data_IF_884239942462
#
_entry.id   IF_884239942462
#
_cell.length_a   1.000
_cell.length_b   1.000
_cell.length_c   1.000
_cell.angle_alpha   90.00
_cell.angle_beta   90.00
_cell.angle_gamma   90.00
#
_symmetry.space_group_name_H-M   'P 1'
#
loop_
_entity.id
_entity.type
_entity.pdbx_description
1 polymer ?
#
# COMPACT_ATOMS: atom_id res chain seq x y z
N UNK A 1 -25.46 7.45 17.95
CA UNK A 1 -24.61 7.46 16.43
C UNK A 1 -23.39 7.98 16.49
N UNK A 2 -22.90 6.74 16.32
CA UNK A 2 -21.41 6.04 17.54
C UNK A 2 -20.07 6.68 16.97
N UNK A 3 -19.27 7.18 18.08
CA UNK A 3 -18.48 7.66 17.63
C UNK A 3 -17.38 6.68 17.36
N UNK A 4 -17.83 5.26 17.61
CA UNK A 4 -16.87 3.91 17.93
C UNK A 4 -16.92 3.20 16.36
N UNK A 5 -17.82 4.22 15.70
CA UNK A 5 -18.11 4.16 13.53
C UNK A 5 -16.72 4.94 13.24
N UNK A 6 -16.18 5.77 13.44
CA UNK A 6 -15.17 6.31 13.13
C UNK A 6 -13.91 6.25 13.23
N UNK A 7 -13.84 6.11 14.58
CA UNK A 7 -12.46 5.42 14.78
C UNK A 7 -12.22 3.97 14.00
N UNK A 8 -12.86 3.21 14.62
CA UNK A 8 -12.71 1.86 13.65
C UNK A 8 -12.83 1.96 11.71
N UNK A 9 -13.68 2.83 11.46
CA UNK A 9 -13.04 3.14 10.13
C UNK A 9 -11.53 3.47 9.70
N UNK A 10 -11.20 4.38 10.64
CA UNK A 10 -9.96 5.01 10.25
C UNK A 10 -9.51 4.22 10.26
N UNK A 11 -9.45 2.81 11.58
CA UNK A 11 -8.18 1.86 11.88
C UNK A 11 -8.41 0.74 10.49
N UNK A 12 -9.26 0.80 10.15
CA UNK A 12 -9.41 -0.30 8.91
C UNK A 12 -9.04 0.18 7.84
N UNK A 13 -8.91 1.65 7.39
CA UNK A 13 -8.38 2.49 6.09
C UNK A 13 -6.75 2.16 6.78
N UNK A 14 -6.40 2.42 7.85
CA UNK A 14 -4.79 2.47 7.68
C UNK A 14 -4.16 1.21 7.88
N UNK A 15 -5.04 -0.05 8.68
CA UNK A 15 -4.56 -1.90 8.69
C UNK A 15 -4.75 -2.03 6.97
N UNK A 16 -5.94 -1.63 6.24
CA UNK A 16 -5.52 -2.21 4.46
C UNK A 16 -4.43 -1.59 4.17
N UNK A 17 -3.85 -0.50 4.44
CA UNK A 17 -2.60 0.14 3.61
C UNK A 17 -1.75 -0.44 4.26
N UNK A 18 -1.49 -0.84 5.23
CA UNK A 18 -0.32 -1.67 6.11
C UNK A 18 -0.02 -3.20 5.56
N UNK A 19 -1.38 -3.84 5.43
CA UNK A 19 -1.73 -5.14 5.30
C UNK A 19 -0.91 -5.62 3.59
N UNK A 20 -0.89 -4.43 3.28
CA UNK A 20 0.24 -4.81 1.57
C UNK A 20 0.75 -4.23 1.27
N UNK A 21 1.37 -3.01 2.43
CA UNK A 21 2.74 -2.71 2.20
C UNK A 21 3.19 -2.42 3.03
N UNK A 22 4.66 -3.18 3.13
CA UNK A 22 5.41 -4.17 4.06
C UNK A 22 6.29 -2.91 4.77
N UNK A 23 7.13 -1.99 3.64
CA UNK A 23 7.61 -0.50 3.68
C UNK A 23 6.60 0.03 4.34
N UNK A 24 5.45 0.24 4.23
CA UNK A 24 5.20 1.17 4.61
C UNK A 24 4.99 1.11 6.70
N UNK A 25 4.75 -0.23 6.56
CA UNK A 25 4.37 -0.96 7.85
C UNK A 25 6.02 -0.43 8.61
N UNK A 26 6.84 -0.95 7.93
CA UNK A 26 8.67 -0.78 8.46
C UNK A 26 8.48 0.60 9.14
N UNK A 27 8.16 1.55 8.30
CA UNK A 27 8.67 2.87 8.51
C UNK A 27 7.86 3.89 9.83
N UNK A 28 6.41 4.04 8.56
CA UNK A 28 5.46 4.27 10.19
C UNK A 28 5.03 3.98 11.64
N UNK A 29 5.49 2.29 11.38
CA UNK A 29 5.11 1.77 12.86
C UNK A 29 6.27 0.93 13.43
N UNK A 30 7.00 0.05 12.70
CA UNK A 30 7.90 -0.59 13.58
C UNK A 30 9.29 0.22 14.05
N UNK A 31 9.25 0.74 13.02
CA UNK A 31 10.72 1.74 13.15
C UNK A 31 10.14 2.83 14.18
N UNK A 32 8.94 3.93 14.37
CA UNK A 32 8.56 4.32 15.30
C UNK A 32 8.90 3.48 16.72
N UNK A 33 8.07 2.78 16.86
CA UNK A 33 7.79 1.47 18.32
C UNK A 33 9.43 1.08 18.78
N UNK A 34 10.38 0.61 17.85
CA UNK A 34 11.46 0.57 17.76
C UNK A 34 12.99 1.39 17.35
N UNK A 35 13.19 2.19 17.99
CA UNK A 35 13.47 3.27 17.44
C UNK A 35 15.10 2.80 17.72
N UNK A 36 15.80 2.34 18.68
CA UNK A 36 16.58 1.33 18.88
C UNK A 36 17.10 0.71 17.71
N UNK A 37 16.20 0.39 17.08
CA UNK A 37 16.10 -1.18 16.64
C UNK A 37 15.46 -0.54 15.05
N UNK A 38 15.81 0.53 14.51
CA UNK A 38 15.41 1.07 13.26
C UNK A 38 16.11 0.44 12.15
N UNK A 39 15.18 -0.29 11.03
CA UNK A 39 15.99 -0.60 10.01
C UNK A 39 15.99 0.58 8.79
N UNK A 40 16.92 0.62 8.56
CA UNK A 40 16.97 1.62 7.27
C UNK A 40 17.47 1.02 6.03
N UNK A 41 16.36 1.08 5.09
CA UNK A 41 16.67 0.07 3.78
C UNK A 41 16.46 1.26 2.50
N UNK A 42 17.89 0.72 2.16
CA UNK A 42 17.97 1.66 0.22
C UNK A 42 16.85 1.23 -0.39
N UNK A 43 16.63 1.62 -1.35
CA UNK A 43 15.86 2.02 -2.46
C UNK A 43 14.58 0.64 -2.84
N UNK A 44 16.35 -0.11 -3.50
CA UNK A 44 16.02 -1.14 -3.72
C UNK A 44 15.71 -2.31 -2.94
N UNK A 45 16.21 -2.15 -1.45
CA UNK A 45 15.82 -2.92 -0.51
C UNK A 45 14.22 -2.81 -0.01
N UNK A 46 13.69 -1.59 -0.19
CA UNK A 46 12.20 -1.12 -0.29
C UNK A 46 11.59 -1.56 -1.62
N UNK A 47 11.75 -1.77 -2.74
CA UNK A 47 11.08 -2.28 -3.81
C UNK A 47 11.06 -3.69 -3.73
N UNK A 48 12.09 -4.13 -3.05
CA UNK A 48 12.31 -5.57 -3.18
C UNK A 48 11.27 -6.18 -2.07
N UNK A 49 11.07 -5.70 -0.66
CA UNK A 49 10.19 -5.58 0.07
C UNK A 49 8.56 -5.58 0.01
N UNK A 50 8.83 -4.28 -0.83
CA UNK A 50 7.19 -4.05 -1.59
C UNK A 50 7.00 -5.19 -2.80
N UNK A 51 7.95 -5.27 -3.24
CA UNK A 51 7.16 -6.35 -4.65
C UNK A 51 7.04 -7.83 -3.98
N UNK A 52 7.21 -8.66 -2.97
CA UNK A 52 7.61 -9.79 -1.61
C UNK A 52 5.90 -9.45 -1.26
N UNK A 53 5.49 -8.43 -0.75
CA UNK A 53 4.55 -8.55 0.11
C UNK A 53 3.16 -7.67 -0.53
N UNK A 54 3.52 -7.16 -1.63
CA UNK A 54 2.17 -6.20 -2.40
C UNK A 54 1.24 -7.19 -2.25
N UNK A 55 0.25 -6.50 -1.92
CA UNK A 55 -1.62 -7.32 -2.51
C UNK A 55 -1.56 -7.11 -4.10
N UNK A 56 -2.09 -8.29 -4.76
CA UNK A 56 -2.61 -8.43 -5.88
C UNK A 56 -4.34 -7.73 -5.82
N UNK A 57 -4.46 -6.93 -6.74
CA UNK A 57 -5.80 -6.43 -6.73
C UNK A 57 -6.63 -7.34 -7.22
N UNK A 58 -7.37 -7.47 -6.06
CA UNK A 58 -8.60 -8.42 -6.58
C UNK A 58 -10.22 -7.20 -6.82
N UNK A 59 -10.20 -7.70 -8.40
CA UNK A 59 -11.33 -6.92 -8.57
C UNK A 59 -12.74 -7.77 -8.30
N UNK A 60 -13.73 -6.27 -8.40
CA UNK A 60 -14.66 -6.79 -7.55
C UNK A 60 -15.39 -7.16 -9.11
N UNK A 61 -15.66 -7.20 -10.22
CA UNK A 61 -16.14 -7.79 -11.28
C UNK A 61 -15.39 -8.69 -11.86
N UNK A 62 -15.77 -9.86 -12.59
CA UNK A 62 -15.49 -10.63 -13.54
C UNK A 62 -15.29 -10.45 -15.30
N UNK A 63 -14.98 -11.09 -15.96
CA UNK A 63 -14.95 -11.18 -17.20
C UNK A 63 -14.71 -9.88 -17.80
N UNK A 64 -15.51 -9.35 -18.99
CA UNK A 64 -14.75 -7.86 -19.35
C UNK A 64 -14.54 -6.74 -18.65
N UNK A 65 -15.74 -6.51 -17.17
CA UNK A 65 -15.68 -5.67 -16.66
C UNK A 65 -13.88 -5.65 -15.71
N UNK A 66 -13.83 -6.63 -15.36
CA UNK A 66 -12.16 -6.83 -14.60
C UNK A 66 -11.24 -6.27 -15.45
N UNK A 67 -11.08 -6.59 -16.83
CA UNK A 67 -10.01 -6.16 -17.82
C UNK A 67 -10.29 -4.61 -17.74
N UNK A 68 -11.22 -3.82 -17.77
CA UNK A 68 -11.51 -2.28 -17.86
C UNK A 68 -11.03 -1.55 -16.32
N UNK A 69 -11.08 -2.40 -15.10
CA UNK A 69 -10.78 -2.20 -14.21
C UNK A 69 -9.12 -2.29 -13.96
N UNK A 70 -8.34 -3.09 -14.17
CA UNK A 70 -7.33 -3.67 -14.87
C UNK A 70 -6.80 -2.49 -15.26
N UNK A 71 -7.41 -2.06 -16.55
CA UNK A 71 -6.31 -0.77 -17.56
C UNK A 71 -7.09 0.42 -16.76
N UNK A 72 -8.03 0.47 -15.85
CA UNK A 72 -7.78 1.80 -15.37
C UNK A 72 -6.97 1.99 -13.82
N UNK A 73 -6.59 0.76 -13.34
CA UNK A 73 -5.18 0.55 -12.40
C UNK A 73 -4.03 1.11 -13.12
N UNK A 74 -3.56 0.07 -14.18
CA UNK A 74 -2.02 -0.04 -14.29
C UNK A 74 -2.38 1.49 -14.86
N UNK A 75 -2.85 2.47 -15.76
CA UNK A 75 -2.90 3.51 -15.93
C UNK A 75 -2.56 4.40 -15.20
N UNK A 76 -3.55 4.44 -14.11
CA UNK A 76 -3.00 4.89 -12.78
C UNK A 76 -1.31 4.87 -12.13
N UNK A 77 -0.98 3.72 -12.28
CA UNK A 77 0.24 3.33 -11.66
C UNK A 77 1.34 3.98 -12.49
N UNK A 78 1.33 4.10 -14.06
CA UNK A 78 1.99 4.63 -14.96
C UNK A 78 2.12 6.30 -14.88
N UNK A 79 1.37 6.87 -14.45
CA UNK A 79 0.92 8.39 -14.34
C UNK A 79 1.44 9.04 -13.04
N UNK A 80 1.59 7.60 -12.13
CA UNK A 80 2.15 8.18 -11.05
C UNK A 80 3.53 8.17 -10.82
N UNK A 81 4.18 7.04 -11.59
CA UNK A 81 5.03 6.54 -11.77
C UNK A 81 6.09 8.18 -12.36
N UNK A 82 5.37 8.34 -13.57
CA UNK A 82 6.05 9.40 -14.18
C UNK A 82 5.67 10.84 -13.42
N UNK A 83 5.22 10.78 -12.20
CA UNK A 83 5.56 12.49 -11.61
C UNK A 83 6.29 12.33 -10.29
N UNK A 84 6.87 10.24 -10.59
CA UNK A 84 8.45 10.35 -9.96
C UNK A 84 8.07 9.57 -8.48
N UNK A 85 6.81 9.28 -8.06
CA UNK A 85 6.31 8.06 -7.62
C UNK A 85 6.60 6.39 -7.25
N UNK A 86 7.76 6.30 -6.50
CA UNK A 86 8.47 4.77 -6.23
C UNK A 86 7.00 3.82 -5.83
N UNK A 87 6.79 2.83 -6.25
CA UNK A 87 5.52 1.74 -6.33
C UNK A 87 4.96 1.37 -4.55
N UNK A 88 6.24 1.69 -3.82
CA UNK A 88 5.57 1.50 -2.27
C UNK A 88 4.94 2.80 -1.79
N UNK A 89 4.94 4.06 -2.89
CA UNK A 89 4.82 5.22 -2.21
C UNK A 89 2.86 5.36 -3.03
N UNK A 90 2.36 4.32 -3.68
CA UNK A 90 1.38 4.54 -4.65
C UNK A 90 0.26 3.81 -4.00
N UNK A 91 -0.78 4.08 -3.48
CA UNK A 91 -2.04 3.51 -2.98
C UNK A 91 -3.29 3.41 -3.32
#
# INVERSE_FOLDING_TARGET
>A
MDKESKEYKEFIRIFKRVQHNAVYFLEEYYNKVNPDKAIELTDEEKQSLFDEFRGVPLFKTGGVEAFEELDKYYKRLEKLKAKGYKDWEIQ
#
